data_IF_772336512662
#
_entry.id   IF_772336512662
#
_cell.length_a   1.000
_cell.length_b   1.000
_cell.length_c   1.000
_cell.angle_alpha   90.00
_cell.angle_beta   90.00
_cell.angle_gamma   90.00
#
_symmetry.space_group_name_H-M   'P 1'
#
loop_
_entity.id
_entity.type
_entity.pdbx_description
1 polymer ?
#
# COMPACT_ATOMS: atom_id res chain seq x y z
N UNK A 1 26.45 -28.53 11.67
CA UNK A 1 25.23 -27.84 12.17
C UNK A 1 24.52 -28.36 11.04
N UNK A 2 23.04 -28.83 11.93
CA UNK A 2 22.27 -29.57 10.87
C UNK A 2 21.39 -28.43 9.84
N UNK A 3 21.68 -28.82 8.60
CA UNK A 3 21.15 -27.93 7.48
C UNK A 3 19.75 -27.63 8.19
N UNK A 4 18.94 -28.19 8.73
CA UNK A 4 17.87 -27.49 8.81
C UNK A 4 18.04 -26.45 9.73
N UNK A 5 19.10 -26.32 10.69
CA UNK A 5 19.38 -25.30 11.68
C UNK A 5 20.02 -24.16 11.05
N UNK A 6 20.98 -24.49 9.87
CA UNK A 6 21.59 -23.58 8.70
C UNK A 6 20.31 -23.01 8.20
N UNK A 7 19.29 -23.62 8.07
CA UNK A 7 17.88 -22.73 7.08
C UNK A 7 17.36 -21.82 7.63
N UNK A 8 16.86 -22.40 9.11
CA UNK A 8 16.38 -21.32 9.86
C UNK A 8 17.18 -19.89 10.14
N UNK A 9 17.90 -20.35 10.58
CA UNK A 9 19.23 -18.39 10.86
C UNK A 9 19.44 -18.01 9.27
N UNK A 10 19.68 -18.68 8.19
CA UNK A 10 19.27 -18.29 6.60
C UNK A 10 18.20 -17.11 6.85
N UNK A 11 16.78 -17.69 6.94
CA UNK A 11 15.92 -17.37 6.42
C UNK A 11 15.62 -16.39 7.73
N UNK A 12 15.93 -16.20 9.03
CA UNK A 12 15.81 -15.11 9.68
C UNK A 12 16.80 -14.00 9.52
N UNK A 13 17.81 -14.24 9.13
CA UNK A 13 18.44 -13.05 8.63
C UNK A 13 18.12 -12.30 7.09
N UNK A 14 17.41 -13.39 6.73
CA UNK A 14 16.94 -12.51 5.15
C UNK A 14 15.46 -11.60 5.77
N UNK A 15 15.11 -12.22 6.41
CA UNK A 15 13.58 -11.32 6.79
C UNK A 15 14.23 -9.85 7.44
N UNK A 16 15.59 -9.97 8.47
CA UNK A 16 16.09 -8.81 9.13
C UNK A 16 16.67 -7.88 7.99
N UNK A 17 17.17 -8.42 6.88
CA UNK A 17 18.09 -8.19 5.49
C UNK A 17 17.30 -7.31 4.72
N UNK A 18 16.14 -7.89 4.49
CA UNK A 18 14.82 -7.07 3.32
C UNK A 18 14.19 -5.95 4.40
N UNK A 19 14.23 -5.97 6.01
CA UNK A 19 13.62 -4.79 6.63
C UNK A 19 14.56 -3.76 6.52
N UNK A 20 16.01 -4.20 6.39
CA UNK A 20 17.31 -3.39 6.47
C UNK A 20 17.66 -2.42 5.12
N UNK A 21 17.01 -3.63 3.92
CA UNK A 21 17.42 -2.91 2.93
C UNK A 21 16.07 -1.86 2.52
N UNK A 22 15.02 -2.24 3.05
CA UNK A 22 13.58 -1.31 2.47
C UNK A 22 13.51 -0.17 3.52
N UNK A 23 14.37 -0.06 4.50
CA UNK A 23 15.01 1.39 5.07
C UNK A 23 15.63 1.95 4.78
N UNK A 24 16.39 1.84 3.91
CA UNK A 24 17.16 2.14 3.15
C UNK A 24 16.71 2.97 1.85
N UNK A 25 15.54 2.83 1.76
CA UNK A 25 14.62 3.58 0.46
C UNK A 25 14.99 3.12 -0.82
N UNK A 26 15.35 2.06 -0.88
CA UNK A 26 15.48 1.24 -2.01
C UNK A 26 13.68 0.55 -2.72
N UNK A 27 13.53 0.66 -4.14
CA UNK A 27 12.49 0.09 -4.74
C UNK A 27 12.32 -1.20 -4.33
N UNK A 28 10.85 -1.43 -3.38
CA UNK A 28 10.04 -2.53 -2.95
C UNK A 28 10.74 -3.63 -4.09
N UNK A 29 10.79 -4.16 -5.03
CA UNK A 29 10.55 -4.79 -6.07
C UNK A 29 12.08 -5.08 -6.46
N UNK A 30 12.94 -4.71 -6.56
CA UNK A 30 14.49 -4.96 -6.13
C UNK A 30 14.78 -5.32 -5.66
N UNK A 31 14.71 -4.72 -4.18
CA UNK A 31 15.08 -4.97 -2.96
C UNK A 31 14.69 -6.58 -2.58
N UNK A 32 13.32 -7.12 -2.94
CA UNK A 32 13.07 -8.49 -2.53
C UNK A 32 13.24 -9.12 -3.51
N UNK A 33 13.69 -8.70 -4.61
CA UNK A 33 14.44 -9.29 -6.00
C UNK A 33 15.76 -10.02 -5.50
N UNK A 34 16.53 -9.29 -5.38
CA UNK A 34 18.25 -8.68 -5.16
C UNK A 34 17.92 -9.94 -3.65
N UNK A 35 17.34 -9.42 -2.71
CA UNK A 35 17.71 -10.09 -1.11
C UNK A 35 17.38 -11.43 -1.11
N UNK A 36 16.59 -12.09 -2.02
CA UNK A 36 15.98 -13.31 -2.52
C UNK A 36 16.91 -13.95 -3.41
N UNK A 37 17.12 -13.28 -4.46
CA UNK A 37 18.59 -14.37 -5.11
C UNK A 37 20.31 -14.17 -3.91
N UNK A 38 20.22 -13.36 -3.11
CA UNK A 38 21.49 -13.34 -2.42
C UNK A 38 21.50 -14.74 -2.02
N UNK A 39 20.40 -14.66 -1.04
CA UNK A 39 20.12 -15.46 0.12
C UNK A 39 19.75 -17.06 -0.61
N UNK A 40 19.71 -17.09 -1.82
CA UNK A 40 19.05 -18.19 -2.70
C UNK A 40 20.08 -18.95 -2.93
N UNK A 41 21.60 -17.99 -3.19
CA UNK A 41 22.78 -18.16 -3.54
C UNK A 41 23.41 -18.70 -2.49
N UNK A 42 23.53 -17.96 -1.20
CA UNK A 42 23.98 -18.10 -0.07
C UNK A 42 23.08 -20.24 0.70
N UNK A 43 22.24 -19.99 0.30
CA UNK A 43 21.94 -21.48 0.46
C UNK A 43 21.97 -22.16 -0.14
N UNK A 44 22.47 -22.09 -1.80
CA UNK A 44 22.82 -23.01 -2.48
C UNK A 44 24.26 -23.80 -1.94
N UNK A 45 25.07 -22.56 -1.28
CA UNK A 45 26.48 -22.88 -0.72
C UNK A 45 26.75 -23.21 0.35
N UNK A 46 25.23 -23.55 1.51
CA UNK A 46 25.71 -23.94 2.23
C UNK A 46 24.68 -25.59 2.52
N UNK A 47 24.04 -26.43 1.30
CA UNK A 47 23.68 -27.57 0.65
C UNK A 47 22.07 -26.73 1.21
N UNK A 48 21.37 -25.95 1.73
CA UNK A 48 20.31 -25.82 2.25
C UNK A 48 18.99 -25.66 1.46
N UNK A 49 19.77 -25.41 0.01
CA UNK A 49 18.86 -24.54 -0.85
C UNK A 49 19.00 -25.45 -2.20
N UNK A 50 17.77 -25.95 -2.39
CA UNK A 50 18.08 -26.90 -3.80
C UNK A 50 17.71 -25.59 -5.30
N UNK A 51 18.44 -25.94 -6.10
CA UNK A 51 18.44 -24.99 -7.61
C UNK A 51 17.04 -25.52 -8.69
N UNK A 52 16.76 -26.55 -8.68
CA UNK A 52 15.43 -27.14 -8.77
C UNK A 52 14.23 -26.14 -8.41
N UNK A 53 14.59 -25.62 -7.36
CA UNK A 53 13.04 -24.82 -6.88
C UNK A 53 13.25 -23.43 -7.95
N UNK A 54 14.13 -22.78 -8.34
CA UNK A 54 14.13 -21.62 -9.31
C UNK A 54 13.70 -21.72 -10.79
N UNK A 55 13.23 -23.47 -11.03
CA UNK A 55 12.40 -23.47 -12.16
C UNK A 55 10.90 -23.28 -11.59
N UNK A 56 10.97 -23.38 -10.53
CA UNK A 56 9.43 -22.99 -10.43
C UNK A 56 8.94 -21.18 -10.51
N UNK A 57 10.46 -20.80 -10.36
CA UNK A 57 9.95 -19.47 -10.83
C UNK A 57 9.29 -18.74 -11.98
N UNK A 58 10.02 -19.55 -13.24
CA UNK A 58 9.57 -18.96 -14.92
C UNK A 58 7.80 -19.67 -14.78
N UNK A 59 7.23 -20.76 -14.21
CA UNK A 59 5.65 -20.96 -14.22
C UNK A 59 4.85 -19.98 -13.38
N UNK A 60 5.50 -19.60 -12.15
CA UNK A 60 5.52 -18.39 -11.46
C UNK A 60 4.91 -17.02 -12.00
N UNK A 61 6.06 -16.45 -12.73
CA UNK A 61 6.14 -15.28 -13.76
C UNK A 61 4.99 -15.57 -14.78
N UNK A 62 4.51 -16.44 -15.54
CA UNK A 62 3.97 -16.48 -16.76
C UNK A 62 2.65 -16.59 -15.90
N UNK A 63 2.30 -17.29 -14.89
CA UNK A 63 1.20 -17.35 -14.28
C UNK A 63 0.68 -16.04 -13.69
N UNK A 64 1.43 -15.13 -13.24
CA UNK A 64 1.12 -13.66 -12.46
C UNK A 64 0.94 -12.77 -13.97
N UNK A 65 1.87 -12.70 -15.12
CA UNK A 65 1.71 -11.97 -16.40
C UNK A 65 0.23 -12.44 -17.10
N UNK A 66 -0.24 -13.51 -16.97
CA UNK A 66 -1.75 -13.75 -17.78
C UNK A 66 -3.07 -13.38 -17.06
N UNK A 67 -2.92 -12.93 -15.53
CA UNK A 67 -3.80 -13.26 -14.29
C UNK A 67 -4.54 -11.66 -14.69
N UNK A 68 -5.86 -12.05 -15.04
CA UNK A 68 -6.75 -11.10 -15.48
C UNK A 68 -6.95 -10.61 -14.16
N UNK A 69 -7.26 -10.59 -13.31
CA UNK A 69 -7.35 -9.79 -11.61
C UNK A 69 -6.24 -8.92 -11.83
N UNK A 70 -5.18 -9.02 -12.06
CA UNK A 70 -3.93 -8.25 -11.75
C UNK A 70 -3.92 -6.76 -12.85
N UNK A 71 -5.35 -7.37 -14.52
CA UNK A 71 -5.57 -5.99 -15.19
C UNK A 71 -6.06 -4.84 -14.14
N UNK A 72 -6.74 -5.33 -13.29
CA UNK A 72 -7.49 -4.28 -12.20
C UNK A 72 -6.56 -2.91 -12.01
N UNK A 73 -5.26 -3.71 -11.62
CA UNK A 73 -4.55 -2.65 -10.74
C UNK A 73 -4.33 -1.26 -11.60
N UNK A 74 -3.70 -1.47 -12.46
CA UNK A 74 -3.40 -0.46 -13.70
C UNK A 74 -4.73 0.14 -13.96
N UNK A 75 -5.81 -0.26 -14.32
CA UNK A 75 -7.34 0.38 -14.13
C UNK A 75 -7.63 1.20 -12.79
N UNK A 76 -7.37 0.69 -11.88
CA UNK A 76 -7.69 1.59 -10.63
C UNK A 76 -6.62 2.57 -10.38
N UNK A 77 -5.22 2.47 -10.74
CA UNK A 77 -3.78 3.52 -10.58
C UNK A 77 -4.51 4.70 -11.34
N UNK A 78 -5.01 4.33 -12.81
CA UNK A 78 -5.57 5.01 -14.15
C UNK A 78 -6.97 6.16 -12.93
N UNK A 79 -7.56 5.14 -13.22
CA UNK A 79 -8.88 5.84 -12.07
C UNK A 79 -8.73 7.24 -11.03
N UNK A 80 -7.68 6.75 -10.02
CA UNK A 80 -6.91 7.46 -8.71
C UNK A 80 -6.58 8.54 -9.43
N UNK A 81 -5.84 8.17 -10.34
CA UNK A 81 -5.04 9.68 -10.89
C UNK A 81 -5.80 10.23 -11.47
N UNK A 82 -6.60 10.00 -12.22
CA UNK A 82 -7.81 10.61 -13.38
C UNK A 82 -8.67 11.79 -12.29
N UNK A 83 -9.10 11.04 -10.78
CA UNK A 83 -9.60 11.70 -9.89
C UNK A 83 -9.03 12.56 -9.14
N UNK A 84 -7.74 12.42 -9.19
CA UNK A 84 -6.62 13.36 -8.14
C UNK A 84 -6.67 14.53 -9.30
N UNK A 85 -6.70 14.01 -10.57
CA UNK A 85 -5.88 15.31 -11.68
C UNK A 85 -7.65 16.17 -12.34
N UNK A 86 -8.45 15.46 -11.96
CA UNK A 86 -9.76 16.78 -12.14
C UNK A 86 -9.88 17.33 -11.30
N UNK A 87 -9.21 17.39 -10.00
CA UNK A 87 -9.26 18.42 -9.02
C UNK A 87 -11.05 17.95 -8.55
N UNK A 88 -11.43 16.90 -8.81
CA UNK A 88 -12.78 16.27 -7.82
C UNK A 88 -12.68 16.32 -6.41
N UNK A 89 -11.04 15.93 -6.21
CA UNK A 89 -11.11 15.61 -4.42
C UNK A 89 -11.08 17.01 -4.17
N UNK A 90 -10.53 18.53 -4.52
CA UNK A 90 -10.90 19.28 -3.65
C UNK A 90 -12.01 20.21 -3.73
N UNK A 91 -12.89 20.02 -4.90
CA UNK A 91 -14.14 20.54 -4.81
C UNK A 91 -15.15 19.77 -4.07
N UNK A 92 -15.21 18.14 -3.87
CA UNK A 92 -15.87 17.39 -2.99
C UNK A 92 -15.25 17.67 -1.51
N UNK A 93 -14.15 18.47 -1.25
CA UNK A 93 -13.87 18.50 0.19
C UNK A 93 -14.52 20.21 0.03
N UNK A 94 -14.36 21.31 -0.31
CA UNK A 94 -15.06 22.37 -0.42
C UNK A 94 -16.71 22.06 -0.02
N UNK A 95 -16.80 21.27 -0.63
CA UNK A 95 -18.41 21.12 -0.81
C UNK A 95 -18.98 20.34 0.15
N UNK A 96 -18.23 19.43 0.90
CA UNK A 96 -18.73 18.85 2.03
C UNK A 96 -18.41 19.58 3.05
N UNK A 97 -17.20 20.93 2.91
CA UNK A 97 -17.40 21.40 4.06
C UNK A 97 -18.14 22.61 4.31
N UNK A 98 -19.06 22.77 3.15
CA UNK A 98 -20.38 23.93 3.13
C UNK A 98 -21.31 22.95 3.78
N UNK A 99 -21.61 21.62 3.11
CA UNK A 99 -22.83 20.94 3.55
C UNK A 99 -22.94 20.67 5.38
N UNK A 100 -21.50 20.32 5.68
CA UNK A 100 -21.21 20.23 6.92
C UNK A 100 -20.75 21.43 7.77
N UNK A 101 -20.69 22.42 7.14
CA UNK A 101 -20.55 23.69 7.70
C UNK A 101 -20.74 24.43 8.96
N UNK A 102 -22.24 24.09 9.43
CA UNK A 102 -23.06 24.55 10.28
C UNK A 102 -23.01 23.52 11.60
N UNK A 103 -22.75 22.20 11.47
CA UNK A 103 -22.26 21.49 12.22
C UNK A 103 -20.82 22.00 13.61
N UNK A 104 -20.97 21.34 14.12
CA UNK A 104 -19.80 21.83 15.53
C UNK A 104 -18.82 20.27 14.75
N UNK A 105 -17.49 20.69 14.30
CA UNK A 105 -16.83 19.57 13.94
C UNK A 105 -16.98 19.05 12.34
N UNK A 106 -17.94 19.88 11.62
CA UNK A 106 -18.41 19.38 10.46
C UNK A 106 -17.19 18.87 8.70
N UNK A 107 -16.17 20.03 9.49
CA UNK A 107 -14.78 20.43 8.72
C UNK A 107 -13.81 18.45 8.96
N UNK A 108 -14.24 18.18 10.39
CA UNK A 108 -13.58 17.03 10.51
C UNK A 108 -13.89 15.64 9.77
N UNK A 109 -15.78 15.60 10.08
CA UNK A 109 -15.92 14.35 9.90
C UNK A 109 -16.01 14.77 7.49
N UNK A 110 -15.97 15.92 7.34
CA UNK A 110 -15.61 15.85 5.91
C UNK A 110 -14.32 15.81 5.25
N UNK A 111 -13.24 15.88 6.02
CA UNK A 111 -11.99 15.20 6.07
C UNK A 111 -11.74 13.66 6.19
N UNK A 112 -12.88 13.13 7.14
CA UNK A 112 -12.75 11.39 7.30
C UNK A 112 -13.54 10.86 5.98
N UNK A 113 -14.37 11.55 5.75
CA UNK A 113 -15.80 11.27 3.92
C UNK A 113 -14.71 10.63 2.94
N UNK A 114 -14.17 12.39 2.82
CA UNK A 114 -13.90 12.90 1.55
C UNK A 114 -12.13 12.32 1.39
N UNK A 115 -11.25 11.74 2.69
CA UNK A 115 -10.01 10.94 2.33
C UNK A 115 -10.87 9.97 2.19
N UNK A 116 -12.18 9.14 2.98
CA UNK A 116 -12.00 8.14 2.34
C UNK A 116 -12.35 7.51 1.24
N UNK A 117 -13.07 8.28 0.74
CA UNK A 117 -13.66 8.37 -0.87
C UNK A 117 -12.32 8.14 -1.63
N UNK A 118 -11.13 9.25 -1.67
CA UNK A 118 -10.06 9.68 -2.36
C UNK A 118 -9.25 8.12 -2.05
N UNK A 119 -8.99 8.25 -1.01
CA UNK A 119 -8.01 6.98 -0.16
C UNK A 119 -8.79 5.46 -1.27
N UNK A 120 -9.81 5.54 -1.18
CA UNK A 120 -10.67 4.11 -1.83
C UNK A 120 -10.27 3.85 -2.77
N UNK A 121 -10.71 4.84 -4.08
CA UNK A 121 -10.26 5.39 -5.21
C UNK A 121 -8.42 4.80 -5.84
N UNK A 122 -7.48 5.46 -4.75
CA UNK A 122 -6.33 5.04 -5.13
C UNK A 122 -5.21 4.06 -4.64
N UNK A 123 -6.28 3.46 -3.24
CA UNK A 123 -5.77 2.14 -2.97
C UNK A 123 -4.02 2.09 -2.31
N UNK A 124 -3.98 3.55 -2.07
CA UNK A 124 -2.40 3.66 -1.32
C UNK A 124 -2.34 4.61 -0.54
N UNK A 125 -2.01 4.17 0.71
CA UNK A 125 -2.54 5.34 2.06
C UNK A 125 -1.50 6.34 1.69
N UNK A 126 0.04 5.77 1.50
CA UNK A 126 1.08 6.91 1.58
C UNK A 126 0.22 8.10 0.48
N UNK A 127 -0.08 7.97 -0.73
CA UNK A 127 -0.19 9.05 -1.32
C UNK A 127 -1.45 9.80 -1.07
N UNK A 128 -2.37 9.22 -0.44
CA UNK A 128 -3.55 9.65 -0.02
C UNK A 128 -3.34 10.66 0.93
N UNK A 129 -2.89 10.63 1.72
CA UNK A 129 -2.44 11.01 3.40
C UNK A 129 -1.55 12.44 3.27
N UNK A 130 -0.66 12.03 2.02
CA UNK A 130 0.18 13.28 2.06
C UNK A 130 -0.57 14.42 0.84
N UNK A 131 -1.82 14.23 -0.28
CA UNK A 131 -2.28 14.71 -0.45
C UNK A 131 -3.49 15.80 0.64
N UNK A 132 -4.09 14.76 1.41
CA UNK A 132 -4.85 15.41 2.38
C UNK A 132 -4.34 15.91 3.16
N UNK A 133 -2.78 15.64 3.26
CA UNK A 133 -1.89 16.66 4.64
C UNK A 133 -1.97 17.85 3.65
N UNK A 134 -1.59 18.16 2.36
CA UNK A 134 -1.15 19.28 1.91
C UNK A 134 -2.35 19.92 1.78
N UNK A 135 -3.49 19.71 1.24
CA UNK A 135 -4.76 20.18 1.11
C UNK A 135 -5.91 20.80 2.65
N UNK A 136 -5.93 19.35 3.44
CA UNK A 136 -7.06 19.71 4.57
C UNK A 136 -6.41 20.15 5.70
N UNK A 137 -4.91 19.80 5.96
CA UNK A 137 -4.46 20.49 6.86
C UNK A 137 -4.92 22.07 6.96
N UNK A 138 -3.92 22.85 5.99
CA UNK A 138 -4.11 24.00 6.54
C UNK A 138 -5.57 24.61 6.41
N UNK A 139 -6.51 23.83 5.93
CA UNK A 139 -8.16 24.30 6.18
C UNK A 139 -8.55 24.34 8.05
N UNK A 140 -8.43 23.10 8.23
CA UNK A 140 -8.67 22.09 9.92
C UNK A 140 -7.92 23.15 10.57
N UNK A 141 -6.46 23.95 10.46
CA UNK A 141 -5.95 24.87 11.18
C UNK A 141 -6.53 26.32 11.12
N UNK A 142 -6.54 26.76 10.17
CA UNK A 142 -7.91 27.97 10.26
C UNK A 142 -8.91 27.98 10.55
N UNK A 143 -9.91 26.73 10.97
CA UNK A 143 -10.41 26.35 11.39
C UNK A 143 -10.57 26.02 12.79
N UNK A 144 -9.70 26.07 13.65
CA UNK A 144 -9.15 26.24 15.13
C UNK A 144 -9.11 24.63 15.80
N UNK A 145 -9.08 23.69 14.89
CA UNK A 145 -8.71 22.50 15.32
C UNK A 145 -7.48 22.18 15.70
N UNK A 146 -7.15 20.74 16.65
CA UNK A 146 -6.13 21.12 17.42
C UNK A 146 -5.65 19.94 16.51
N UNK A 147 -3.58 20.41 16.60
CA UNK A 147 -3.25 19.90 15.39
C UNK A 147 -2.71 18.35 15.60
N UNK A 148 -3.06 17.54 16.61
CA UNK A 148 -3.20 15.98 16.72
C UNK A 148 -4.57 15.65 16.45
N UNK A 149 -5.65 16.06 16.25
CA UNK A 149 -6.78 15.71 15.88
C UNK A 149 -7.10 15.97 14.29
N UNK A 150 -6.38 17.01 13.85
CA UNK A 150 -6.29 17.03 12.48
C UNK A 150 -5.55 15.67 11.75
N UNK A 151 -4.14 16.06 12.60
CA UNK A 151 -3.09 14.64 11.75
C UNK A 151 -3.66 13.66 11.95
N UNK A 152 -4.42 13.20 12.98
CA UNK A 152 -4.91 12.38 13.65
C UNK A 152 -6.30 11.56 12.28
N UNK A 153 -7.20 12.35 12.01
CA UNK A 153 -8.20 12.73 11.23
C UNK A 153 -7.65 12.03 9.81
N UNK A 154 -7.12 12.82 9.52
CA UNK A 154 -6.26 12.83 7.81
C UNK A 154 -5.52 11.17 7.78
N UNK A 155 -4.48 10.78 8.69
CA UNK A 155 -4.03 9.64 8.68
C UNK A 155 -5.50 8.42 9.16
N UNK A 156 -6.15 8.59 9.65
CA UNK A 156 -7.08 7.61 9.63
C UNK A 156 -8.35 7.69 8.38
N UNK A 157 -7.96 8.84 8.17
CA UNK A 157 -8.83 8.65 6.76
C UNK A 157 -8.65 7.88 5.54
N UNK A 158 -6.93 7.98 5.43
CA UNK A 158 -5.97 7.58 4.15
C UNK A 158 -6.17 5.73 4.75
N UNK A 159 -6.19 5.56 5.68
CA UNK A 159 -6.39 4.11 5.94
C UNK A 159 -7.77 3.60 5.98
N UNK A 160 -8.64 3.99 5.77
CA UNK A 160 -10.06 3.77 5.33
C UNK A 160 -10.19 2.95 3.76
N UNK A 161 -8.99 3.90 2.67
CA UNK A 161 -9.26 3.17 1.31
C UNK A 161 -8.75 1.97 1.36
N UNK A 162 -7.84 1.41 1.93
CA UNK A 162 -7.68 -0.39 2.04
C UNK A 162 -8.88 -1.59 2.24
N UNK A 163 -10.17 -0.52 2.92
CA UNK A 163 -10.85 -1.39 3.14
C UNK A 163 -12.07 -1.50 1.94
N UNK A 164 -12.12 0.08 1.64
CA UNK A 164 -13.48 0.52 0.59
C UNK A 164 -13.56 0.11 -0.67
N UNK A 165 -13.76 -0.70 -1.08
CA UNK A 165 -14.02 -1.68 -2.78
C UNK A 165 -14.08 0.03 -3.60
N UNK A 166 -13.75 0.17 -4.17
CA UNK A 166 -12.22 -0.34 -5.28
C UNK A 166 -11.04 -0.30 -4.38
N UNK A 167 -10.26 -1.72 -4.02
CA UNK A 167 -8.99 -1.04 -3.33
C UNK A 167 -7.69 -2.59 -3.97
N UNK A 168 -7.00 -1.80 -4.20
CA UNK A 168 -5.88 -2.53 -4.83
C UNK A 168 -5.09 -3.86 -3.61
N UNK A 169 -4.96 -3.85 -2.55
CA UNK A 169 -5.15 -4.70 -1.49
C UNK A 169 -5.99 -5.51 -1.58
N UNK A 170 -7.43 -5.48 -1.44
CA UNK A 170 -8.27 -6.20 -1.26
C UNK A 170 -8.63 -7.03 -2.61
N UNK A 171 -7.99 -6.45 -3.68
CA UNK A 171 -8.05 -7.33 -5.05
C UNK A 171 -6.63 -8.30 -5.28
N UNK A 172 -5.51 -7.80 -4.58
CA UNK A 172 -4.21 -8.94 -4.39
C UNK A 172 -4.59 -9.94 -3.38
N UNK A 173 -5.02 -9.69 -2.03
CA UNK A 173 -5.73 -10.42 -0.76
C UNK A 173 -6.57 -11.92 -1.51
N UNK A 174 -7.43 -11.03 -2.17
CA UNK A 174 -8.66 -12.19 -2.68
C UNK A 174 -8.06 -12.98 -4.20
N UNK A 175 -6.97 -12.51 -4.73
CA UNK A 175 -6.27 -13.47 -5.76
C UNK A 175 -5.44 -14.47 -4.86
N UNK A 176 -4.53 -13.94 -3.85
CA UNK A 176 -3.42 -15.08 -3.07
C UNK A 176 -4.30 -16.26 -2.55
N UNK A 177 -5.39 -15.46 -2.18
CA UNK A 177 -6.48 -16.68 -1.34
C UNK A 177 -6.81 -17.86 -2.36
N UNK A 178 -6.98 -16.89 -3.35
CA UNK A 178 -8.17 -18.22 -4.54
C UNK A 178 -6.83 -19.40 -5.29
N UNK A 179 -5.60 -18.34 -4.91
CA UNK A 179 -4.64 -19.25 -5.38
C UNK A 179 -3.97 -20.82 -4.50
N UNK A 180 -4.31 -20.42 -3.46
CA UNK A 180 -3.91 -21.55 -1.94
C UNK A 180 -5.05 -22.63 -2.61
N UNK A 181 -5.96 -22.75 -3.39
CA UNK A 181 -7.45 -24.02 -3.61
C UNK A 181 -6.51 -24.62 -5.10
#
# INVERSE_FOLDING_TARGET
MDPVLIGQFLAGTMFFAVIGFLLLGFPVAFTLAGTSIIFAYLGLFFEVFDLSSLRALAGRYTGYMTNEVLVAVPLFIFMGVMLERSKIAEQLLSTMGKLFGNMRGGLGISVILVGALLAASTGVVGATVVTMGLISLPAMMRAGYDPKLACGAICASGTLGQIIPPSTVLIFMGDMIAGMN
#
